data_IF_881269391482
#
_entry.id   IF_881269391482
#
_cell.length_a   1.000
_cell.length_b   1.000
_cell.length_c   1.000
_cell.angle_alpha   90.00
_cell.angle_beta   90.00
_cell.angle_gamma   90.00
#
_symmetry.space_group_name_H-M   'P 1'
#
loop_
_entity.id
_entity.type
_entity.pdbx_description
1 polymer ?
#
# COMPACT_ATOMS: atom_id res chain seq x y z
N UNK A 1 4.43 23.22 -8.13
CA UNK A 1 3.88 23.79 -9.26
C UNK A 1 3.00 23.44 -10.44
N UNK A 2 1.71 22.89 -9.41
CA UNK A 2 0.67 22.62 -10.17
C UNK A 2 0.05 23.63 -10.81
N UNK A 3 -0.28 23.52 -12.07
CA UNK A 3 -1.07 24.11 -13.05
C UNK A 3 -2.49 23.18 -13.26
N UNK A 4 -3.75 23.89 -13.15
CA UNK A 4 -4.73 23.98 -13.00
C UNK A 4 -5.24 24.39 -13.93
N UNK A 5 -6.08 23.61 -15.01
CA UNK A 5 -7.25 24.54 -16.08
C UNK A 5 -6.99 23.19 -17.42
N UNK A 6 -8.03 22.84 -17.47
CA UNK A 6 -8.43 22.45 -19.21
C UNK A 6 -10.19 21.87 -18.92
N UNK A 7 -10.97 22.94 -19.19
CA UNK A 7 -12.22 22.73 -19.18
C UNK A 7 -12.63 21.86 -20.52
N UNK A 8 -12.86 20.81 -20.36
CA UNK A 8 -13.56 20.12 -21.27
C UNK A 8 -14.88 18.77 -21.46
N UNK A 9 -15.76 19.55 -20.43
CA UNK A 9 -17.26 19.06 -20.40
C UNK A 9 -17.69 19.59 -20.59
N UNK A 10 -18.01 20.92 -21.54
CA UNK A 10 -18.86 21.41 -21.33
C UNK A 10 -19.78 22.16 -23.19
N UNK A 11 -19.50 20.72 -23.67
CA UNK A 11 -19.72 21.09 -25.07
C UNK A 11 -20.94 19.56 -25.73
N UNK A 12 -21.37 19.34 -24.89
CA UNK A 12 -21.74 18.07 -25.52
C UNK A 12 -23.72 18.34 -24.91
N UNK A 13 -24.19 19.33 -24.34
CA UNK A 13 -25.64 19.63 -23.74
C UNK A 13 -26.49 20.63 -24.69
N UNK A 14 -26.01 21.34 -25.66
CA UNK A 14 -26.51 22.59 -26.80
C UNK A 14 -27.02 22.32 -27.81
N UNK A 15 -27.51 20.98 -28.40
CA UNK A 15 -27.97 20.72 -29.90
C UNK A 15 -28.79 19.63 -29.94
N UNK A 16 -29.99 19.47 -29.00
CA UNK A 16 -31.28 19.03 -29.34
C UNK A 16 -32.07 19.88 -28.35
N UNK A 17 -32.53 20.96 -28.99
CA UNK A 17 -33.53 21.42 -28.52
C UNK A 17 -34.16 22.32 -30.12
N UNK A 18 -34.08 21.89 -30.67
CA UNK A 18 -34.82 22.51 -31.94
C UNK A 18 -36.00 21.52 -32.83
N UNK A 19 -37.45 21.38 -32.64
CA UNK A 19 -38.57 21.11 -33.88
C UNK A 19 -38.65 19.44 -33.60
N UNK A 20 -39.60 19.16 -32.86
CA UNK A 20 -40.87 18.68 -33.56
C UNK A 20 -42.08 18.55 -32.77
N UNK A 21 -43.19 19.64 -32.90
CA UNK A 21 -44.48 19.28 -32.62
C UNK A 21 -45.12 18.67 -33.33
N UNK A 22 -45.93 17.42 -32.65
CA UNK A 22 -47.31 16.56 -33.11
C UNK A 22 -46.64 15.31 -33.08
N UNK A 23 -46.59 14.45 -31.77
CA UNK A 23 -47.00 12.91 -31.73
C UNK A 23 -46.89 12.53 -30.58
N UNK A 24 -47.73 12.46 -29.90
CA UNK A 24 -47.95 11.53 -28.33
C UNK A 24 -47.75 9.92 -28.13
N UNK A 25 -46.44 9.89 -27.86
CA UNK A 25 -46.36 8.37 -27.77
C UNK A 25 -46.40 8.45 -26.53
N UNK A 26 -46.41 7.01 -25.67
CA UNK A 26 -46.79 6.76 -24.40
C UNK A 26 -44.98 6.72 -24.24
N UNK A 27 -44.48 8.22 -23.19
CA UNK A 27 -42.89 7.78 -23.17
C UNK A 27 -42.93 6.86 -21.78
N UNK A 28 -42.43 5.52 -22.13
CA UNK A 28 -42.49 4.65 -20.77
C UNK A 28 -41.36 5.21 -20.51
N UNK A 29 -40.92 6.26 -19.20
CA UNK A 29 -40.16 6.53 -18.28
C UNK A 29 -39.26 5.32 -17.87
N UNK A 30 -38.24 4.53 -18.86
CA UNK A 30 -37.84 4.01 -18.42
C UNK A 30 -36.46 4.95 -17.75
N UNK A 31 -37.03 4.94 -16.34
CA UNK A 31 -35.82 4.99 -15.10
C UNK A 31 -34.46 3.72 -15.48
N UNK A 32 -33.79 3.81 -16.04
CA UNK A 32 -32.86 3.47 -16.11
C UNK A 32 -32.01 3.79 -15.00
N UNK A 33 -32.79 3.09 -13.62
CA UNK A 33 -31.48 2.86 -12.43
C UNK A 33 -30.02 2.32 -12.82
N UNK A 34 -29.75 3.91 -13.25
CA UNK A 34 -28.08 2.80 -12.98
C UNK A 34 -27.94 2.56 -11.72
N UNK A 35 -28.15 0.90 -11.60
CA UNK A 35 -27.78 0.59 -10.46
C UNK A 35 -26.26 0.44 -10.39
N UNK A 36 -25.52 1.23 -9.61
CA UNK A 36 -24.70 1.56 -9.55
C UNK A 36 -24.10 0.09 -8.69
N UNK A 37 -23.92 -1.27 -9.77
CA UNK A 37 -23.22 -2.44 -9.22
C UNK A 37 -22.06 -1.99 -8.88
N UNK A 38 -21.92 -1.90 -7.61
CA UNK A 38 -20.81 -2.65 -6.80
C UNK A 38 -20.29 -3.77 -7.48
N UNK A 39 -18.89 -4.27 -8.03
CA UNK A 39 -18.59 -5.29 -7.82
C UNK A 39 -18.50 -5.82 -6.72
N UNK A 40 -18.49 -7.34 -6.73
CA UNK A 40 -18.65 -8.03 -5.03
C UNK A 40 -17.38 -8.12 -4.47
N UNK A 41 -16.24 -8.07 -5.36
CA UNK A 41 -14.82 -7.62 -5.20
C UNK A 41 -15.05 -6.11 -4.04
N UNK A 42 -15.27 -5.45 -4.70
CA UNK A 42 -15.49 -4.32 -4.28
C UNK A 42 -16.22 -3.81 -2.69
N UNK A 43 -17.54 -4.43 -2.78
CA UNK A 43 -18.14 -4.83 -1.38
C UNK A 43 -17.43 -5.39 -0.68
N UNK A 44 -16.95 -6.40 -0.82
CA UNK A 44 -16.13 -6.94 0.10
C UNK A 44 -15.05 -6.64 1.03
N UNK A 45 -14.23 -5.56 -0.47
CA UNK A 45 -12.96 -5.03 0.00
C UNK A 45 -13.67 -4.09 1.08
N UNK A 46 -14.42 -3.42 1.26
CA UNK A 46 -14.90 -2.02 1.60
C UNK A 46 -15.61 -2.54 3.12
N UNK A 47 -15.93 -3.36 3.18
CA UNK A 47 -16.52 -4.28 4.71
C UNK A 47 -15.11 -4.31 5.54
N UNK A 48 -14.01 -4.84 4.83
CA UNK A 48 -12.57 -5.17 5.55
C UNK A 48 -12.18 -3.66 5.57
N UNK A 49 -12.09 -2.65 5.19
CA UNK A 49 -12.24 -0.99 5.30
C UNK A 49 -12.72 -0.75 6.64
N UNK A 50 -13.76 -0.57 6.87
CA UNK A 50 -15.20 -0.37 7.55
C UNK A 50 -14.61 -1.13 8.65
N UNK A 51 -14.79 -2.26 9.07
CA UNK A 51 -13.79 -3.10 9.65
C UNK A 51 -12.77 -2.81 10.82
N UNK A 52 -11.94 -1.78 10.15
CA UNK A 52 -10.63 -1.58 10.68
C UNK A 52 -10.52 0.01 10.59
N UNK A 53 -11.69 1.11 10.42
CA UNK A 53 -11.83 2.03 10.60
C UNK A 53 -11.15 2.92 11.72
N UNK A 54 -11.43 2.26 12.86
CA UNK A 54 -11.79 2.91 14.12
C UNK A 54 -10.63 2.54 14.72
N UNK A 55 -9.42 1.68 14.01
CA UNK A 55 -8.13 0.69 14.80
C UNK A 55 -6.98 2.29 15.17
N UNK A 56 -6.66 2.21 16.19
CA UNK A 56 -5.76 3.42 16.74
C UNK A 56 -4.55 2.68 17.29
N UNK A 57 -3.17 3.42 17.38
CA UNK A 57 -2.23 2.90 17.72
C UNK A 57 -2.33 2.98 19.57
N UNK A 58 -1.95 1.95 20.16
CA UNK A 58 -1.44 2.51 21.99
C UNK A 58 0.23 3.17 21.77
N UNK A 59 -0.36 3.73 23.39
CA UNK A 59 1.19 4.12 23.73
C UNK A 59 2.45 3.03 23.47
N UNK A 60 1.74 2.08 24.17
CA UNK A 60 2.63 1.01 23.86
C UNK A 60 3.59 0.96 22.58
N UNK A 61 2.56 0.36 21.51
CA UNK A 61 2.79 0.54 20.27
C UNK A 61 3.86 1.89 19.78
N UNK A 62 3.48 2.76 19.74
CA UNK A 62 4.44 4.09 19.90
C UNK A 62 5.42 4.55 20.18
N UNK A 63 5.72 3.58 21.29
CA UNK A 63 7.05 3.83 22.24
C UNK A 63 8.05 2.55 20.86
N UNK A 64 7.13 1.95 21.01
CA UNK A 64 8.30 0.40 20.28
C UNK A 64 8.58 0.72 18.56
N UNK A 65 7.78 1.72 17.91
CA UNK A 65 7.86 2.22 17.05
C UNK A 65 8.81 3.24 17.09
N UNK A 66 8.94 3.95 17.98
CA UNK A 66 10.37 5.23 18.30
C UNK A 66 11.78 4.79 18.14
N UNK A 67 11.60 3.02 18.24
CA UNK A 67 12.92 2.78 18.13
C UNK A 67 13.23 2.28 16.79
N UNK A 68 12.74 2.55 15.78
CA UNK A 68 12.88 1.69 14.37
C UNK A 68 12.52 3.66 13.36
N UNK A 69 12.77 4.28 14.16
CA UNK A 69 12.21 5.69 13.56
C UNK A 69 13.01 6.53 13.00
N UNK A 70 14.28 5.97 13.50
CA UNK A 70 15.49 6.61 12.44
C UNK A 70 15.98 5.47 11.46
N UNK A 71 15.75 4.57 11.61
CA UNK A 71 15.71 3.58 10.13
C UNK A 71 14.54 3.82 9.58
N UNK A 72 13.02 4.03 9.61
CA UNK A 72 12.31 4.22 8.98
C UNK A 72 12.48 5.58 7.96
N UNK A 73 13.00 6.67 8.61
CA UNK A 73 12.84 7.86 8.08
C UNK A 73 14.03 7.97 7.33
N UNK A 74 15.33 6.81 7.26
CA UNK A 74 16.53 6.98 6.65
C UNK A 74 15.95 6.20 5.52
N UNK A 75 15.57 4.91 5.64
CA UNK A 75 15.86 3.96 4.61
C UNK A 75 14.14 4.39 3.61
N UNK A 76 13.30 5.19 3.79
CA UNK A 76 12.26 5.99 3.38
C UNK A 76 12.22 7.35 2.62
N UNK A 77 13.83 7.47 2.64
CA UNK A 77 14.67 8.96 1.84
C UNK A 77 15.21 8.50 0.88
N UNK A 78 14.84 7.29 0.02
CA UNK A 78 15.56 6.54 -1.35
C UNK A 78 14.71 6.98 -2.00
N UNK A 79 14.75 7.12 -3.44
CA UNK A 79 13.62 7.48 -4.82
C UNK A 79 14.00 5.81 -5.33
N UNK A 80 14.08 4.50 -5.37
CA UNK A 80 14.33 3.37 -5.50
C UNK A 80 13.84 3.31 -6.96
N UNK A 81 12.70 3.67 -7.58
CA UNK A 81 11.90 3.63 -9.11
C UNK A 81 12.16 4.76 -9.86
N UNK A 82 11.52 5.58 -9.46
CA UNK A 82 11.37 7.21 -10.01
C UNK A 82 11.95 8.06 -9.04
N UNK A 83 12.44 9.23 -9.52
CA UNK A 83 13.48 10.40 -8.90
C UNK A 83 11.91 11.22 -8.36
N UNK A 84 12.25 12.08 -6.94
CA UNK A 84 11.56 12.37 -5.65
C UNK A 84 10.44 11.25 -5.44
N UNK A 85 10.34 10.03 -6.42
CA UNK A 85 8.63 9.12 -5.19
C UNK A 85 9.40 8.35 -4.32
N UNK A 86 9.50 8.73 -2.75
CA UNK A 86 9.59 7.74 -1.81
C UNK A 86 8.55 7.50 -1.01
N UNK A 87 9.13 6.23 -0.58
CA UNK A 87 8.10 5.43 0.65
C UNK A 87 7.34 6.59 1.59
N UNK A 88 6.48 6.80 2.00
CA UNK A 88 5.73 6.97 3.36
C UNK A 88 6.36 6.45 4.34
N UNK A 89 6.75 6.99 5.13
CA UNK A 89 7.39 6.48 6.63
C UNK A 89 6.34 5.80 7.22
N UNK A 90 5.25 6.48 7.63
CA UNK A 90 3.86 6.25 8.16
C UNK A 90 3.48 4.67 7.83
N UNK A 91 3.43 4.95 6.29
CA UNK A 91 3.24 3.44 5.29
C UNK A 91 3.85 2.08 5.70
N UNK A 92 5.42 2.27 6.31
CA UNK A 92 6.01 1.28 6.92
C UNK A 92 5.38 1.11 8.43
N UNK A 93 5.31 2.00 9.22
CA UNK A 93 5.23 2.16 10.55
C UNK A 93 3.78 1.15 10.49
N UNK A 94 2.69 1.69 9.60
CA UNK A 94 1.76 0.86 9.56
C UNK A 94 1.55 -0.76 8.98
N UNK A 95 2.81 -1.07 8.12
CA UNK A 95 2.98 -2.62 8.25
C UNK A 95 3.66 -3.11 9.03
N UNK A 96 4.88 -2.95 9.92
CA UNK A 96 5.40 -3.34 11.11
C UNK A 96 3.97 -3.48 12.25
N UNK A 97 2.90 -2.43 12.26
CA UNK A 97 2.30 -2.63 13.60
C UNK A 97 1.34 -3.99 12.99
N UNK A 98 1.01 -3.89 11.79
CA UNK A 98 -0.07 -4.92 10.36
C UNK A 98 0.44 -6.11 11.24
N UNK A 99 1.71 -6.50 10.79
CA UNK A 99 2.76 -7.54 10.40
C UNK A 99 2.94 -8.19 11.65
N UNK A 100 3.54 -8.05 12.91
CA UNK A 100 4.12 -8.18 13.81
C UNK A 100 4.51 -7.57 15.34
N UNK A 101 3.19 -6.20 15.08
CA UNK A 101 2.83 -5.62 16.28
C UNK A 101 4.36 -4.94 16.94
N UNK A 102 5.34 -5.10 16.01
CA UNK A 102 6.59 -4.10 16.67
C UNK A 102 7.97 -5.57 17.05
N UNK A 103 7.37 -6.36 17.05
CA UNK A 103 8.11 -7.56 17.04
C UNK A 103 9.03 -8.18 16.49
N UNK A 104 10.87 -7.63 16.67
CA UNK A 104 11.50 -7.94 15.46
C UNK A 104 11.92 -9.15 15.36
N UNK A 105 11.56 -10.09 16.48
CA UNK A 105 11.80 -11.61 16.35
C UNK A 105 10.66 -12.77 15.82
N UNK A 106 9.67 -11.79 15.85
CA UNK A 106 8.09 -12.82 14.71
C UNK A 106 8.69 -13.33 13.96
N UNK A 107 8.19 -14.95 14.34
CA UNK A 107 7.72 -15.65 12.99
C UNK A 107 6.87 -16.47 13.14
N UNK A 108 5.85 -16.01 11.53
CA UNK A 108 5.10 -17.14 11.10
C UNK A 108 4.81 -18.12 10.88
N UNK A 109 4.00 -19.07 10.62
CA UNK A 109 3.97 -20.54 10.20
C UNK A 109 4.23 -20.56 8.88
N UNK A 110 4.43 -19.37 7.98
CA UNK A 110 4.72 -19.14 6.67
C UNK A 110 5.98 -19.04 6.67
N UNK A 111 6.93 -19.15 7.32
CA UNK A 111 8.35 -18.53 7.52
C UNK A 111 8.55 -17.48 7.40
N UNK A 112 7.78 -16.38 7.49
CA UNK A 112 7.82 -15.14 7.53
C UNK A 112 8.68 -14.50 8.65
N UNK A 113 9.80 -13.54 8.30
CA UNK A 113 10.04 -13.27 9.52
C UNK A 113 10.47 -11.45 10.52
N UNK A 114 10.55 -11.39 10.94
CA UNK A 114 10.77 -9.98 11.37
C UNK A 114 9.71 -8.43 11.39
N UNK A 115 10.23 -7.34 11.41
CA UNK A 115 9.15 -6.52 12.19
C UNK A 115 8.21 -6.47 11.02
N UNK A 116 8.26 -6.28 9.50
CA UNK A 116 7.25 -6.62 8.58
C UNK A 116 7.40 -8.22 7.80
N UNK A 117 7.63 -8.75 8.42
CA UNK A 117 7.02 -10.87 8.25
C UNK A 117 7.50 -10.86 6.85
N UNK A 118 8.56 -10.57 6.42
CA UNK A 118 9.53 -10.91 4.81
C UNK A 118 9.71 -12.70 5.15
N UNK A 119 9.21 -12.69 3.95
CA UNK A 119 10.02 -14.52 3.63
C UNK A 119 10.66 -14.25 3.04
N UNK A 120 11.90 -15.43 3.45
CA UNK A 120 13.49 -15.57 2.78
C UNK A 120 13.80 -15.09 1.09
N UNK A 121 12.54 -15.68 0.77
CA UNK A 121 12.63 -15.99 -0.84
C UNK A 121 12.58 -14.62 -1.12
N UNK A 122 11.61 -14.00 -0.93
CA UNK A 122 11.32 -12.54 -1.80
C UNK A 122 12.34 -11.34 -0.77
N UNK A 123 13.08 -11.89 0.45
CA UNK A 123 13.82 -10.98 0.53
C UNK A 123 15.14 -11.09 -0.31
N UNK A 124 15.27 -12.20 -0.57
CA UNK A 124 16.69 -12.65 -0.82
C UNK A 124 16.55 -12.18 -2.60
N UNK A 125 15.79 -12.28 -2.99
CA UNK A 125 15.36 -11.50 -4.48
C UNK A 125 15.75 -9.61 -4.15
N UNK A 126 14.73 -9.45 -3.20
CA UNK A 126 14.91 -7.79 -2.67
C UNK A 126 16.31 -7.53 -3.02
N UNK A 127 16.95 -8.44 -1.95
CA UNK A 127 18.68 -7.94 -1.77
C UNK A 127 19.28 -8.10 -2.95
N UNK A 128 19.43 -9.08 -3.64
CA UNK A 128 20.05 -8.97 -5.03
C UNK A 128 20.14 -7.58 -6.01
N UNK A 129 18.38 -7.20 -6.10
CA UNK A 129 17.87 -6.15 -6.75
C UNK A 129 18.53 -4.65 -6.51
N UNK A 130 18.51 -4.76 -4.36
CA UNK A 130 19.33 -3.70 -4.06
C UNK A 130 20.97 -3.70 -4.09
N UNK A 131 21.67 -4.93 -4.52
CA UNK A 131 23.22 -4.88 -4.69
C UNK A 131 23.47 -3.96 -6.05
N UNK A 132 22.19 -3.69 -6.80
CA UNK A 132 22.44 -3.76 -8.59
C UNK A 132 22.52 -1.85 -8.01
N UNK A 133 21.80 -1.52 -7.01
CA UNK A 133 21.60 0.12 -7.21
C UNK A 133 22.90 0.85 -6.28
N UNK A 134 22.89 2.06 -6.72
CA UNK A 134 24.16 2.94 -6.07
C UNK A 134 23.61 3.85 -5.47
N UNK A 135 23.39 2.91 -4.35
CA UNK A 135 23.07 3.54 -2.69
C UNK A 135 23.75 3.36 -2.01
N UNK A 136 24.27 3.99 -1.21
CA UNK A 136 24.60 3.62 0.19
C UNK A 136 23.50 3.62 1.48
N UNK A 137 23.53 2.86 1.79
CA UNK A 137 22.63 1.90 2.59
C UNK A 137 22.93 2.40 4.38
N UNK A 138 24.07 2.89 4.73
CA UNK A 138 24.80 3.46 5.96
C UNK A 138 24.96 2.17 6.80
N UNK A 139 23.82 1.73 7.08
CA UNK A 139 23.27 0.51 8.32
C UNK A 139 23.26 -0.84 7.74
N UNK A 140 23.36 -1.13 6.18
CA UNK A 140 23.84 -2.32 5.50
C UNK A 140 24.59 -2.14 4.54
N UNK A 141 25.36 -3.12 4.87
CA UNK A 141 26.28 -3.47 3.59
C UNK A 141 25.90 -4.06 2.39
N UNK A 142 26.54 -3.54 1.13
CA UNK A 142 26.39 -4.81 0.07
C UNK A 142 26.56 -6.32 0.02
N UNK A 143 27.70 -6.48 1.04
CA UNK A 143 27.98 -7.57 1.22
C UNK A 143 27.31 -8.57 1.94
N UNK A 144 26.31 -7.99 3.04
CA UNK A 144 25.45 -8.41 3.92
C UNK A 144 24.08 -8.65 2.92
N UNK A 145 23.84 -7.90 2.19
CA UNK A 145 23.28 -8.00 0.91
C UNK A 145 23.28 -9.49 0.31
N UNK A 146 24.35 -8.93 0.01
CA UNK A 146 24.92 -10.28 -1.40
C UNK A 146 24.60 -11.45 -0.38
N UNK A 147 25.01 -11.49 0.40
CA UNK A 147 25.34 -12.78 1.21
C UNK A 147 24.17 -13.27 2.32
N UNK A 148 23.29 -12.59 2.30
CA UNK A 148 21.46 -12.51 3.47
C UNK A 148 21.63 -13.81 3.53
N UNK A 149 21.12 -13.97 4.15
CA UNK A 149 20.60 -15.31 5.34
C UNK A 149 19.61 -15.44 6.33
N UNK A 150 18.71 -15.89 6.23
CA UNK A 150 16.94 -16.20 6.84
C UNK A 150 17.11 -15.68 8.37
N UNK A 151 18.44 -15.58 9.11
CA UNK A 151 18.40 -15.10 10.32
C UNK A 151 18.47 -12.99 10.35
N UNK A 152 19.02 -12.77 9.23
CA UNK A 152 19.06 -11.40 9.02
C UNK A 152 18.24 -10.80 8.83
N UNK A 153 16.75 -11.43 8.74
CA UNK A 153 15.24 -11.04 8.38
C UNK A 153 15.02 -10.42 9.85
N UNK A 154 16.10 -11.02 11.16
CA UNK A 154 15.25 -10.67 11.94
C UNK A 154 15.97 -8.88 12.70
N UNK A 155 17.05 -8.68 11.63
CA UNK A 155 17.67 -7.42 12.04
C UNK A 155 16.64 -6.64 11.61
N UNK A 156 16.58 -5.25 12.49
CA UNK A 156 15.59 -4.18 11.58
C UNK A 156 15.96 -3.36 10.84
N UNK A 157 17.63 -3.19 10.60
CA UNK A 157 18.30 -2.46 9.36
C UNK A 157 17.53 -3.15 8.13
N UNK A 158 17.84 -4.59 8.37
CA UNK A 158 17.74 -5.44 7.25
C UNK A 158 16.57 -5.57 6.82
N UNK A 159 15.42 -5.47 7.47
CA UNK A 159 13.83 -5.86 7.15
C UNK A 159 13.40 -4.84 7.12
N UNK A 160 13.62 -3.91 7.65
CA UNK A 160 13.22 -2.35 7.31
C UNK A 160 13.62 -1.71 5.60
N UNK A 161 15.15 -1.77 5.64
CA UNK A 161 15.89 -1.73 4.49
C UNK A 161 14.67 -2.23 3.09
N UNK A 162 14.95 -3.91 3.51
CA UNK A 162 13.98 -4.40 2.02
C UNK A 162 12.43 -4.02 2.18
N UNK A 163 11.67 -4.18 3.41
CA UNK A 163 10.56 -3.70 3.30
C UNK A 163 10.18 -1.93 2.40
N UNK A 164 10.72 -1.34 2.73
CA UNK A 164 10.84 0.34 1.89
C UNK A 164 11.16 -0.22 0.69
N UNK A 165 12.42 -1.39 -0.07
CA UNK A 165 12.37 -1.25 -1.43
C UNK A 165 11.33 -1.56 -2.02
N UNK A 166 10.23 -3.75 -1.69
CA UNK A 166 9.49 -3.56 -1.86
C UNK A 166 8.38 -2.96 -1.75
N UNK A 167 8.22 -2.50 -0.94
CA UNK A 167 6.93 -1.38 -1.25
C UNK A 167 7.29 -0.23 -2.19
N UNK A 168 8.52 -0.10 -2.39
CA UNK A 168 8.43 1.10 -3.94
C UNK A 168 8.28 0.46 -4.79
N UNK A 169 8.96 -1.01 -4.86
CA UNK A 169 8.53 -1.46 -6.34
C UNK A 169 6.88 -2.11 -6.46
N UNK A 170 6.44 -2.29 -5.65
CA UNK A 170 5.04 -2.41 -5.38
C UNK A 170 4.26 -1.40 -5.93
N UNK A 171 4.48 -0.22 -5.55
CA UNK A 171 3.97 1.18 -5.47
C UNK A 171 4.25 1.79 -6.98
N UNK A 172 5.36 1.04 -7.70
CA UNK A 172 5.64 1.34 -8.95
C UNK A 172 5.27 0.56 -9.85
N UNK A 173 5.03 -0.55 -9.67
CA UNK A 173 4.12 -1.57 -10.51
C UNK A 173 2.85 -1.35 -11.00
N UNK A 174 2.33 -0.70 -8.99
CA UNK A 174 0.79 -0.50 -9.52
C UNK A 174 0.33 0.88 -9.42
N UNK A 175 1.16 1.55 -9.62
CA UNK A 175 0.86 2.88 -10.00
C UNK A 175 -0.37 3.68 -9.02
N UNK A 176 0.46 3.60 -7.80
CA UNK A 176 0.80 4.11 -6.90
C UNK A 176 -1.13 3.72 -5.87
N UNK A 177 -1.49 2.17 -6.62
CA UNK A 177 -3.40 1.99 -5.79
C UNK A 177 -2.11 1.29 -4.28
N UNK A 178 -2.86 1.50 -3.17
CA UNK A 178 -1.97 1.42 -2.04
C UNK A 178 -2.65 -0.11 -1.65
N UNK A 179 -4.52 -0.41 -2.02
CA UNK A 179 -4.60 -1.61 -2.05
C UNK A 179 -3.99 -2.73 -2.91
N UNK A 180 -3.87 -2.72 -4.44
CA UNK A 180 -2.25 -3.50 -4.44
C UNK A 180 -1.50 -3.47 -3.88
N UNK A 181 -0.69 -2.39 -3.66
CA UNK A 181 0.69 -2.70 -3.17
C UNK A 181 0.61 -3.47 -1.70
N UNK A 182 -0.40 -3.65 -0.89
CA UNK A 182 -0.65 -4.65 0.18
C UNK A 182 -1.31 -5.86 -0.19
N UNK A 183 -2.01 -6.01 -1.30
CA UNK A 183 -2.06 -7.54 -1.58
C UNK A 183 -0.93 -7.93 -2.62
N UNK A 184 0.29 -7.01 -3.24
CA UNK A 184 0.96 -7.55 -3.43
C UNK A 184 2.13 -8.24 -2.54
N UNK A 185 1.87 -7.62 -1.32
CA UNK A 185 2.84 -7.77 0.27
C UNK A 185 2.19 -8.61 0.27
N UNK A 186 0.84 -9.13 0.74
CA UNK A 186 0.59 -9.90 1.39
C UNK A 186 0.22 -12.17 0.84
N UNK A 187 -0.03 -11.47 -0.75
CA UNK A 187 -0.39 -12.55 -1.57
C UNK A 187 0.64 -12.40 -2.69
N UNK A 188 1.27 -11.81 -2.88
CA UNK A 188 2.72 -12.13 -3.79
C UNK A 188 1.95 -10.90 -5.00
N UNK A 189 2.48 -10.58 -5.32
CA UNK A 189 2.49 -9.50 -7.06
C UNK A 189 1.70 -10.62 -8.08
N UNK A 190 2.30 -11.65 -8.26
CA UNK A 190 1.02 -12.43 -9.01
C UNK A 190 -0.57 -12.68 -8.91
N UNK A 191 -0.63 -12.47 -7.71
CA UNK A 191 -2.62 -12.54 -7.18
C UNK A 191 -3.39 -11.48 -7.40
N UNK A 192 -2.73 -10.10 -7.73
CA UNK A 192 -3.22 -8.86 -8.63
C UNK A 192 -4.11 -9.96 -10.42
N UNK A 193 -5.12 -9.61 -10.28
CA UNK A 193 -5.72 -10.12 -11.60
C UNK A 193 -6.88 -8.73 -12.08
N UNK A 194 -6.40 -8.03 -13.06
CA UNK A 194 -7.53 -7.21 -13.49
C UNK A 194 -7.15 -6.09 -12.67
N UNK A 195 -6.11 -5.63 -12.16
CA UNK A 195 -6.01 -4.36 -11.58
C UNK A 195 -7.10 -4.31 -10.40
N UNK A 196 -7.21 -5.39 -9.38
CA UNK A 196 -7.74 -5.71 -8.23
C UNK A 196 -6.94 -6.46 -7.20
N UNK A 197 -7.09 -6.26 -5.93
CA UNK A 197 -6.73 -7.06 -5.08
C UNK A 197 -7.15 -8.31 -4.79
N UNK A 198 -5.88 -9.28 -4.24
CA UNK A 198 -6.58 -10.62 -4.51
C UNK A 198 -7.60 -10.83 -3.72
N UNK A 199 -8.53 -11.44 -4.08
CA UNK A 199 -9.69 -12.05 -3.20
C UNK A 199 -9.99 -12.58 -2.00
N UNK A 200 -9.09 -12.74 -1.42
CA UNK A 200 -8.98 -14.00 -0.39
C UNK A 200 -9.16 -13.09 1.09
N UNK A 201 -9.86 -13.99 1.50
CA UNK A 201 -10.75 -12.85 3.13
C UNK A 201 -9.51 -12.63 4.01
N UNK A 202 -7.68 -13.20 3.87
CA UNK A 202 -6.74 -13.04 4.59
C UNK A 202 -6.42 -11.63 4.23
N UNK A 203 -6.15 -11.90 3.14
CA UNK A 203 -5.59 -10.20 2.03
C UNK A 203 -6.70 -9.19 2.36
N UNK A 204 -8.13 -9.26 1.85
CA UNK A 204 -8.53 -8.41 2.21
C UNK A 204 -8.83 -7.40 3.64
N UNK A 205 -8.60 -8.71 4.80
CA UNK A 205 -9.00 -8.54 5.92
C UNK A 205 -7.44 -7.67 6.51
N UNK A 206 -6.21 -8.02 5.99
CA UNK A 206 -5.04 -7.47 5.93
C UNK A 206 -4.52 -6.06 5.38
N UNK A 207 -5.00 -5.85 3.83
CA UNK A 207 -5.13 -4.47 3.35
C UNK A 207 -6.17 -3.12 4.06
N UNK A 208 -7.47 -3.82 4.60
CA UNK A 208 -8.38 -2.91 5.55
C UNK A 208 -7.16 -2.69 6.99
N UNK A 209 -6.63 -3.42 7.52
CA UNK A 209 -5.74 -3.32 8.88
C UNK A 209 -4.47 -2.12 8.26
N UNK A 210 -3.70 -2.33 7.32
CA UNK A 210 -2.49 -1.69 7.06
C UNK A 210 -3.27 -0.03 6.70
N UNK A 211 -4.17 0.09 6.25
CA UNK A 211 -4.90 1.14 5.57
C UNK A 211 -5.71 1.78 7.20
N UNK A 212 -6.10 0.94 8.31
CA UNK A 212 -6.55 1.53 9.39
C UNK A 212 -5.39 2.10 10.28
N UNK A 213 -4.37 1.41 10.22
CA UNK A 213 -3.27 2.19 10.81
C UNK A 213 -2.52 3.29 9.93
N UNK A 214 -2.57 3.34 8.55
CA UNK A 214 -1.89 3.84 7.97
C UNK A 214 -2.65 5.43 7.98
N UNK A 215 -4.02 5.22 8.22
CA UNK A 215 -5.03 6.68 8.03
C UNK A 215 -5.03 7.00 9.68
N UNK A 216 -4.56 6.28 10.74
CA UNK A 216 -4.53 6.57 12.30
C UNK A 216 -3.25 7.50 12.23
N UNK A 217 -1.89 6.74 11.56
CA UNK A 217 -0.91 7.76 12.46
C UNK A 217 -0.53 8.96 10.94
N UNK A 218 -1.29 9.25 9.39
CA UNK A 218 -1.66 10.41 9.10
C UNK A 218 -2.14 11.29 9.65
N UNK A 219 -3.33 11.03 10.45
CA UNK A 219 -3.96 11.85 11.22
C UNK A 219 -3.33 12.72 12.60
N UNK A 220 -2.82 11.65 12.79
CA UNK A 220 -2.26 11.92 14.30
C UNK A 220 -0.32 12.01 14.40
N UNK A 221 -0.23 12.68 13.18
CA UNK A 221 1.38 13.05 12.87
C UNK A 221 1.93 13.87 14.11
N UNK A 222 1.52 14.40 14.83
CA UNK A 222 2.43 14.93 15.84
C UNK A 222 2.45 14.09 17.15
N UNK A 223 2.45 12.78 17.26
CA UNK A 223 2.86 11.16 17.88
C UNK A 223 4.62 11.33 18.10
N UNK A 224 5.37 11.68 16.60
CA UNK A 224 6.76 11.27 15.80
C UNK A 224 8.00 12.36 15.66
N UNK A 225 7.59 13.55 16.86
CA UNK A 225 8.43 14.78 16.45
C UNK A 225 8.71 14.73 17.80
#
# INVERSE_FOLDING_TARGET
>A
MWCPDTPLVTYMIDMIVFSCRRFIPVILFVFTAVCFYTSPATASLNKYMAKHRGIEVSREQHKRLADYDKLIKHFCSFSFFEPRHKVNPDFIRALILAESNCKSTALSCKNARGLTQIIYTTGKQAARELVQKDFDYKYVSKEQLQNLQPEDLYKPEVNILLACYLVAKYNYQNHGKLDLVVSAWNAGEYSITDNKPAQYKETLNHIGKVNGYFLYLLKNKQSFN
#
